data_IF_907606991110
#
_entry.id   IF_907606991110
#
_cell.length_a   1.000
_cell.length_b   1.000
_cell.length_c   1.000
_cell.angle_alpha   90.00
_cell.angle_beta   90.00
_cell.angle_gamma   90.00
#
_symmetry.space_group_name_H-M   'P 1'
#
loop_
_entity.id
_entity.type
_entity.pdbx_description
1 polymer ?
#
# COMPACT_ATOMS: atom_id res chain seq x y z
N UNK A 1 -9.19 19.65 -1.49
CA UNK A 1 -9.55 18.53 -2.51
C UNK A 1 -10.88 17.87 -2.52
N UNK A 2 -10.38 16.16 -1.84
CA UNK A 2 -11.73 15.38 -1.75
C UNK A 2 -12.62 15.69 -0.37
N UNK A 3 -12.12 15.93 1.05
CA UNK A 3 -12.82 16.47 2.04
C UNK A 3 -13.62 17.44 1.62
N UNK A 4 -13.35 18.43 1.23
CA UNK A 4 -14.21 19.99 0.54
C UNK A 4 -15.45 19.45 0.08
N UNK A 5 -15.70 18.26 -0.71
CA UNK A 5 -16.95 17.28 -1.11
C UNK A 5 -16.70 17.90 -2.74
N UNK A 6 -15.67 18.68 -3.26
CA UNK A 6 -15.12 19.48 -4.53
C UNK A 6 -14.69 17.89 -5.81
N UNK A 7 -14.34 17.19 -4.94
CA UNK A 7 -13.47 15.93 -5.73
C UNK A 7 -13.86 14.32 -5.31
N UNK A 8 -13.49 13.60 -6.43
CA UNK A 8 -13.68 12.00 -6.06
C UNK A 8 -11.87 12.05 -6.40
N UNK A 9 -11.46 10.83 -5.39
CA UNK A 9 -9.98 10.40 -5.78
C UNK A 9 -9.75 8.68 -5.68
N UNK A 10 -9.23 7.77 -6.58
CA UNK A 10 -8.79 6.43 -6.38
C UNK A 10 -7.07 6.26 -5.65
N UNK A 11 -7.25 5.70 -4.57
CA UNK A 11 -6.20 5.15 -3.77
C UNK A 11 -6.40 3.69 -3.47
N UNK A 12 -4.91 3.38 -3.18
CA UNK A 12 -4.90 1.89 -2.60
C UNK A 12 -5.45 1.89 -1.26
N UNK A 13 -6.09 0.83 -0.74
CA UNK A 13 -6.92 0.42 0.29
C UNK A 13 -6.00 0.53 1.68
N UNK A 14 -4.60 0.59 1.40
CA UNK A 14 -3.74 0.94 2.46
C UNK A 14 -4.31 2.31 3.35
N UNK A 15 -4.44 3.25 2.04
CA UNK A 15 -4.85 4.40 2.52
C UNK A 15 -6.04 4.75 3.52
N UNK A 16 -6.99 4.05 3.22
CA UNK A 16 -8.15 3.67 3.76
C UNK A 16 -7.94 3.30 5.97
N UNK A 17 -7.10 2.54 5.77
CA UNK A 17 -6.45 1.75 6.52
C UNK A 17 -5.66 2.55 7.75
N UNK A 18 -4.83 3.20 7.05
CA UNK A 18 -3.72 4.19 7.88
C UNK A 18 -3.66 5.68 7.99
N UNK A 19 -4.54 6.14 7.07
CA UNK A 19 -4.77 7.12 6.58
C UNK A 19 -6.06 7.96 6.92
N UNK A 20 -7.08 6.92 7.54
CA UNK A 20 -8.77 7.30 7.45
C UNK A 20 -8.61 9.02 7.82
N UNK A 21 -9.60 9.79 7.29
CA UNK A 21 -10.00 11.10 7.47
C UNK A 21 -11.46 11.14 7.52
N UNK A 22 -11.40 11.52 8.99
CA UNK A 22 -13.28 12.23 9.15
C UNK A 22 -14.03 12.92 8.11
N UNK A 23 -15.01 13.07 7.39
CA UNK A 23 -15.70 12.77 6.49
C UNK A 23 -15.06 12.71 4.77
N UNK A 24 -14.77 11.56 5.01
CA UNK A 24 -14.12 11.28 3.71
C UNK A 24 -15.33 9.16 3.34
N UNK A 25 -15.90 9.23 2.65
CA UNK A 25 -16.07 7.75 2.47
C UNK A 25 -15.21 6.96 1.53
N UNK A 26 -14.73 5.43 2.11
CA UNK A 26 -14.08 4.86 1.11
C UNK A 26 -14.90 4.01 0.33
N UNK A 27 -14.85 3.54 -0.42
CA UNK A 27 -15.80 2.47 -1.38
C UNK A 27 -14.80 1.83 -1.97
N UNK A 28 -14.79 0.59 -2.07
CA UNK A 28 -14.01 -0.63 -2.64
C UNK A 28 -14.35 -0.93 -4.52
N UNK A 29 -13.31 -0.46 -5.27
CA UNK A 29 -13.34 -1.03 -6.56
C UNK A 29 -13.18 -2.38 -6.91
N UNK A 30 -14.12 -3.11 -7.37
CA UNK A 30 -14.12 -4.43 -7.96
C UNK A 30 -13.44 -4.52 -8.89
N UNK A 31 -13.07 -4.17 -10.33
CA UNK A 31 -12.99 -4.46 -11.46
C UNK A 31 -11.79 -3.43 -11.66
N UNK A 32 -11.16 -3.38 -10.86
CA UNK A 32 -9.58 -2.72 -10.68
C UNK A 32 -8.72 -3.63 -10.59
N UNK A 33 -7.43 -3.35 -11.31
CA UNK A 33 -6.16 -4.14 -11.09
C UNK A 33 -5.80 -3.98 -9.94
N UNK A 34 -5.05 -4.64 -9.02
CA UNK A 34 -4.51 -4.50 -7.52
C UNK A 34 -3.09 -3.90 -8.21
N UNK A 35 -3.02 -2.62 -7.15
CA UNK A 35 -1.49 -2.00 -6.87
C UNK A 35 -0.18 -2.92 -6.37
N UNK A 36 0.42 -2.99 -7.68
CA UNK A 36 1.94 -4.08 -7.55
C UNK A 36 2.89 -3.32 -6.53
N UNK A 37 2.95 -4.15 -5.32
CA UNK A 37 4.02 -3.54 -4.35
C UNK A 37 5.54 -4.12 -4.75
N UNK A 38 6.36 -3.42 -4.94
CA UNK A 38 7.71 -3.99 -4.92
C UNK A 38 8.98 -3.58 -4.01
N UNK A 39 9.82 -4.27 -3.29
CA UNK A 39 11.16 -4.30 -2.50
C UNK A 39 11.84 -3.90 -3.56
N UNK A 40 12.44 -2.81 -3.59
CA UNK A 40 13.79 -2.31 -4.44
C UNK A 40 14.81 -2.10 -3.41
N UNK A 41 16.17 -2.11 -4.09
CA UNK A 41 17.14 -1.57 -3.25
C UNK A 41 18.60 -1.56 -4.40
N UNK A 42 20.07 -1.00 -4.17
CA UNK A 42 20.84 -0.76 -4.93
C UNK A 42 21.32 -2.33 -4.93
N UNK A 43 21.67 -2.54 -6.55
CA UNK A 43 22.28 -4.29 -7.15
C UNK A 43 23.73 -4.09 -6.42
N UNK A 44 24.21 -3.12 -5.98
CA UNK A 44 25.71 -2.88 -5.76
C UNK A 44 26.07 -2.46 -4.40
N UNK A 45 25.16 -2.59 -3.83
CA UNK A 45 25.31 -2.14 -2.37
C UNK A 45 24.20 -2.56 -1.61
N UNK A 46 23.69 -3.81 -1.53
CA UNK A 46 22.64 -4.32 -0.81
C UNK A 46 23.11 -3.88 0.89
N UNK A 47 21.81 -3.56 1.52
CA UNK A 47 22.48 -3.89 3.47
C UNK A 47 22.40 -5.29 3.78
N UNK A 48 23.65 -5.84 4.69
CA UNK A 48 23.63 -6.92 5.10
C UNK A 48 22.47 -7.32 5.46
N UNK A 49 21.60 -6.83 5.64
CA UNK A 49 20.15 -7.55 5.85
C UNK A 49 19.13 -7.41 5.28
N UNK A 50 19.65 -7.02 3.60
CA UNK A 50 18.41 -7.22 2.86
C UNK A 50 17.66 -8.97 2.81
N UNK A 51 18.02 -10.08 2.74
CA UNK A 51 17.81 -10.77 2.62
C UNK A 51 16.45 -11.28 3.93
N UNK A 52 17.09 -10.91 5.00
CA UNK A 52 16.22 -11.19 6.65
C UNK A 52 14.81 -10.12 6.02
N UNK A 53 15.03 -8.71 5.91
CA UNK A 53 14.26 -7.96 5.65
C UNK A 53 13.26 -8.28 4.31
N UNK A 54 13.33 -8.95 3.27
CA UNK A 54 12.47 -9.41 2.47
C UNK A 54 11.74 -10.58 3.06
N UNK A 55 12.58 -11.63 3.59
CA UNK A 55 11.79 -12.22 4.14
C UNK A 55 10.87 -12.24 5.15
N UNK A 56 10.71 -11.39 6.13
CA UNK A 56 9.75 -10.74 7.44
C UNK A 56 8.92 -10.18 6.62
N UNK A 57 9.27 -9.30 5.56
CA UNK A 57 8.02 -8.56 4.69
C UNK A 57 7.57 -9.46 3.79
N UNK A 58 7.96 -10.74 3.37
CA UNK A 58 7.19 -11.80 2.45
C UNK A 58 6.33 -12.37 3.45
N UNK A 59 6.66 -12.68 4.27
CA UNK A 59 6.10 -13.76 5.72
C UNK A 59 4.41 -13.02 6.15
N UNK A 60 4.98 -11.28 6.61
CA UNK A 60 4.24 -10.68 7.13
C UNK A 60 2.53 -10.58 5.79
N UNK A 61 2.85 -9.98 4.93
CA UNK A 61 1.92 -9.91 3.83
C UNK A 61 1.52 -11.33 3.23
N UNK A 62 1.79 -12.09 2.95
CA UNK A 62 1.54 -13.49 2.54
C UNK A 62 0.21 -13.91 3.26
N UNK A 63 0.26 -13.97 4.65
CA UNK A 63 -1.05 -14.25 5.77
C UNK A 63 -2.25 -12.81 5.55
N UNK A 64 -1.97 -12.05 4.85
CA UNK A 64 -2.99 -10.44 4.90
C UNK A 64 -3.46 -10.68 3.37
N UNK A 65 -3.75 -11.37 2.27
CA UNK A 65 -4.31 -11.77 1.17
C UNK A 65 -5.47 -12.77 1.30
#
# INVERSE_FOLDING_TARGET
MIATGRSVGITPESTANQYRRDGIVFRRIRDAAPVAVHLIWRRHDPHPATHAAVALLTDLYRQRT
#
